data_IF_118472110835
#
_entry.id   IF_118472110835
#
_cell.length_a   1.000
_cell.length_b   1.000
_cell.length_c   1.000
_cell.angle_alpha   90.00
_cell.angle_beta   90.00
_cell.angle_gamma   90.00
#
_symmetry.space_group_name_H-M   'P 1'
#
loop_
_entity.id
_entity.type
_entity.pdbx_description
1 polymer ?
#
# COMPACT_ATOMS: atom_id res chain seq x y z
N UNK A 1 -18.87 3.81 9.28
CA UNK A 1 -18.36 2.18 9.23
C UNK A 1 -16.81 2.70 9.27
N UNK A 2 -16.46 1.68 9.65
CA UNK A 2 -14.64 1.66 9.87
C UNK A 2 -13.99 1.45 9.13
N UNK A 3 -12.89 1.80 8.76
CA UNK A 3 -11.78 1.46 7.53
C UNK A 3 -11.03 1.58 7.67
N UNK A 4 -9.99 0.96 8.56
CA UNK A 4 -8.42 0.79 8.86
C UNK A 4 -7.68 -0.32 8.78
N UNK A 5 -6.12 -0.09 7.72
CA UNK A 5 -5.49 -1.01 7.72
C UNK A 5 -4.10 -0.39 7.74
N UNK A 6 -3.52 -1.28 8.53
CA UNK A 6 -1.88 -1.12 8.84
C UNK A 6 -0.86 -2.59 9.10
N UNK A 7 -0.29 -2.19 7.99
CA UNK A 7 0.50 -3.51 7.42
C UNK A 7 2.09 -3.09 7.09
N UNK A 8 3.06 -3.85 7.41
CA UNK A 8 4.48 -4.05 7.17
C UNK A 8 4.47 -4.86 5.85
N UNK A 9 5.99 -4.19 5.56
CA UNK A 9 6.08 -5.27 4.43
C UNK A 9 7.58 -4.50 3.81
N UNK A 10 8.08 -5.37 2.60
CA UNK A 10 8.81 -4.80 1.99
C UNK A 10 8.22 -4.21 0.14
N UNK A 11 8.70 -3.17 -0.16
CA UNK A 11 8.39 -2.70 -1.29
C UNK A 11 9.44 -3.31 -2.44
N UNK A 12 8.89 -3.86 -3.15
CA UNK A 12 8.95 -4.36 -3.99
C UNK A 12 8.61 -4.29 -5.80
N UNK A 13 8.50 -2.98 -6.03
CA UNK A 13 7.92 -2.47 -6.99
C UNK A 13 7.96 -0.58 -6.69
N UNK A 14 8.18 0.44 -7.82
CA UNK A 14 7.89 1.31 -7.55
C UNK A 14 7.59 1.91 -8.95
N UNK A 15 6.03 2.28 -8.77
CA UNK A 15 5.69 3.38 -10.38
C UNK A 15 6.10 4.76 -9.95
N UNK A 16 5.89 5.63 -11.44
CA UNK A 16 6.36 6.83 -11.66
C UNK A 16 5.50 7.94 -10.97
N UNK A 17 5.91 8.60 -10.27
CA UNK A 17 4.14 9.69 -9.99
C UNK A 17 3.85 9.86 -11.29
N UNK A 18 2.29 10.20 -11.04
CA UNK A 18 1.44 10.68 -12.50
C UNK A 18 0.52 11.71 -11.39
N UNK A 19 -0.02 12.35 -12.51
CA UNK A 19 -0.78 13.90 -11.76
C UNK A 19 -2.77 13.77 -12.12
N UNK A 20 -3.16 13.81 -11.16
CA UNK A 20 -4.98 13.63 -11.82
C UNK A 20 -5.07 14.62 -12.72
N UNK A 21 -6.36 14.80 -13.20
CA UNK A 21 -6.66 16.01 -14.14
C UNK A 21 -6.41 17.31 -13.07
N UNK A 22 -6.93 17.29 -12.35
CA UNK A 22 -6.63 18.36 -11.29
C UNK A 22 -5.23 18.79 -10.27
N UNK A 23 -4.37 18.11 -11.00
CA UNK A 23 -2.50 18.52 -10.52
C UNK A 23 -2.67 17.99 -9.38
N UNK A 24 -3.08 17.13 -8.69
CA UNK A 24 -3.20 15.73 -7.74
C UNK A 24 -1.98 14.93 -7.87
N UNK A 25 -0.71 14.81 -7.32
CA UNK A 25 0.33 14.04 -7.69
C UNK A 25 -0.33 12.59 -6.73
N UNK A 26 0.08 11.42 -7.69
CA UNK A 26 -0.31 10.06 -7.42
C UNK A 26 0.99 9.32 -7.68
N UNK A 27 0.90 8.11 -6.52
CA UNK A 27 2.13 7.13 -7.12
C UNK A 27 1.93 5.83 -6.06
N UNK A 28 1.52 4.79 -6.97
CA UNK A 28 1.39 3.56 -6.66
C UNK A 28 3.29 2.92 -6.31
N UNK A 29 2.83 1.81 -5.16
CA UNK A 29 4.01 1.22 -4.81
C UNK A 29 3.40 -0.19 -4.80
N UNK A 30 4.11 -1.21 -4.72
CA UNK A 30 3.87 -2.57 -4.43
C UNK A 30 4.72 -2.89 -3.12
N UNK A 31 3.66 -3.54 -2.28
CA UNK A 31 3.81 -4.07 -0.87
C UNK A 31 4.01 -5.76 -0.99
N UNK A 32 5.12 -6.29 -0.44
CA UNK A 32 4.69 -7.75 -0.73
C UNK A 32 4.98 -7.85 1.10
N UNK A 33 4.00 -8.73 1.42
CA UNK A 33 3.69 -8.74 3.24
C UNK A 33 4.03 -10.30 3.25
N UNK A 34 4.98 -10.40 4.62
CA UNK A 34 4.80 -11.88 4.99
C UNK A 34 4.56 -12.49 6.52
N UNK A 35 4.27 -12.94 6.95
CA UNK A 35 3.80 -12.68 8.30
C UNK A 35 3.21 -14.02 8.67
N UNK A 36 3.65 -14.49 10.12
CA UNK A 36 3.00 -15.50 10.82
C UNK A 36 1.51 -15.60 11.34
N UNK A 37 0.14 -16.39 11.09
CA UNK A 37 -0.81 -15.79 11.55
C UNK A 37 -1.51 -16.86 12.23
N UNK A 38 -2.41 -17.26 13.36
CA UNK A 38 -3.09 -17.83 13.90
C UNK A 38 -4.84 -18.35 13.25
N UNK A 39 -4.63 -19.28 13.03
CA UNK A 39 -6.65 -19.13 12.38
C UNK A 39 -6.78 -20.43 12.82
N UNK A 40 -7.92 -20.68 13.47
CA UNK A 40 -8.77 -21.86 13.87
C UNK A 40 -7.67 -22.85 14.74
N UNK A 41 -7.03 -22.53 15.42
CA UNK A 41 -6.16 -22.58 16.31
C UNK A 41 -4.51 -23.55 15.86
N UNK A 42 -4.36 -22.94 14.50
CA UNK A 42 -3.20 -23.61 13.57
C UNK A 42 -1.91 -22.02 13.23
N UNK A 43 -1.17 -22.66 13.42
CA UNK A 43 -0.28 -21.09 12.74
C UNK A 43 0.09 -21.34 11.53
N UNK A 44 -0.13 -20.25 10.76
CA UNK A 44 0.31 -20.46 9.31
C UNK A 44 0.76 -19.39 8.70
N UNK A 45 1.47 -19.92 7.74
CA UNK A 45 2.63 -18.37 6.64
C UNK A 45 1.38 -17.67 5.84
N UNK A 46 1.82 -16.56 6.19
CA UNK A 46 0.69 -15.48 5.14
C UNK A 46 1.70 -14.80 4.02
N UNK A 47 1.19 -14.71 2.84
CA UNK A 47 1.73 -13.95 1.92
C UNK A 47 0.71 -12.86 1.53
N UNK A 48 0.92 -11.86 1.07
CA UNK A 48 0.08 -11.09 0.07
C UNK A 48 0.89 -9.85 -0.42
N UNK A 49 0.70 -9.39 -1.57
CA UNK A 49 1.27 -8.31 -2.43
C UNK A 49 0.11 -7.08 -2.88
N UNK A 50 -0.13 -5.93 -2.45
CA UNK A 50 -0.94 -5.10 -2.52
C UNK A 50 -0.21 -3.76 -2.67
N UNK A 51 -0.92 -2.97 -3.66
CA UNK A 51 -0.97 -1.90 -4.12
C UNK A 51 -0.89 -0.68 -3.19
N UNK A 52 0.25 -0.23 -3.47
CA UNK A 52 -0.12 1.26 -2.28
C UNK A 52 -0.50 2.61 -2.89
N UNK A 53 -1.40 3.73 -2.76
CA UNK A 53 -1.35 4.53 -3.26
C UNK A 53 -1.48 5.57 -2.01
N UNK A 54 -0.48 6.19 -2.92
CA UNK A 54 -0.09 7.81 -1.95
C UNK A 54 -0.27 8.46 -3.33
N UNK A 55 -1.45 9.69 -2.04
CA UNK A 55 -2.02 10.82 -2.66
C UNK A 55 -1.51 12.27 -2.35
N UNK A 56 -1.31 13.02 -2.72
CA UNK A 56 -0.77 14.34 -2.55
C UNK A 56 0.66 14.62 -2.09
N UNK A 57 1.06 15.85 -2.16
CA UNK A 57 2.17 16.39 -1.85
C UNK A 57 2.66 15.61 -0.17
N UNK A 58 2.39 15.51 0.34
CA UNK A 58 2.67 14.93 2.16
C UNK A 58 2.83 13.68 1.86
N UNK A 59 2.00 12.76 1.19
CA UNK A 59 1.90 11.40 0.99
C UNK A 59 3.28 10.93 0.09
N UNK A 60 3.49 11.67 -0.86
CA UNK A 60 4.41 11.29 -1.93
C UNK A 60 6.07 11.72 -1.47
N UNK A 61 5.94 12.89 -0.44
CA UNK A 61 7.18 13.55 0.53
C UNK A 61 7.52 12.49 1.31
N UNK A 62 6.35 11.79 1.66
CA UNK A 62 6.69 10.65 2.91
C UNK A 62 7.61 9.39 2.35
N UNK A 63 7.30 8.90 1.34
CA UNK A 63 7.82 8.07 0.39
C UNK A 63 9.14 8.32 -0.35
N UNK A 64 9.66 9.62 -0.23
CA UNK A 64 10.96 9.87 -0.98
C UNK A 64 11.84 9.43 -0.93
N UNK A 65 12.10 8.63 0.51
CA UNK A 65 13.35 8.08 0.67
C UNK A 65 13.27 6.50 0.22
N UNK A 66 11.93 5.89 0.25
CA UNK A 66 11.77 4.75 -0.15
C UNK A 66 12.21 4.02 -1.73
N UNK A 67 12.86 3.15 -1.53
CA UNK A 67 13.59 1.98 -2.76
C UNK A 67 13.19 1.04 -2.96
N UNK A 68 13.31 0.25 -3.74
CA UNK A 68 13.08 -1.77 -3.67
C UNK A 68 13.85 -1.79 -2.55
N UNK A 69 13.17 -3.19 -2.07
CA UNK A 69 14.23 -2.90 -1.39
C UNK A 69 13.31 -3.01 0.33
N UNK A 70 13.38 -1.35 0.58
CA UNK A 70 12.65 -0.94 1.86
C UNK A 70 12.15 -1.26 2.43
N UNK A 71 11.88 -1.41 3.62
CA UNK A 71 11.17 -2.34 4.88
C UNK A 71 10.17 -1.23 5.58
N UNK A 72 8.89 -0.70 5.18
CA UNK A 72 8.11 0.48 5.50
C UNK A 72 6.73 -0.62 6.33
N UNK A 73 6.45 0.35 7.28
CA UNK A 73 4.95 -0.33 7.91
C UNK A 73 4.20 1.26 7.41
N UNK A 74 3.15 1.09 6.81
CA UNK A 74 1.80 1.75 5.99
C UNK A 74 0.91 1.40 6.99
N UNK A 75 -0.01 2.83 7.20
CA UNK A 75 -1.29 2.79 7.68
C UNK A 75 -2.48 3.53 6.88
N UNK A 76 -3.76 3.25 6.69
CA UNK A 76 -4.90 4.29 5.52
C UNK A 76 -5.97 2.93 5.82
N UNK A 77 -6.20 3.15 4.85
CA UNK A 77 -7.54 2.58 4.36
C UNK A 77 -7.57 1.48 3.01
N UNK A 78 -8.51 1.20 3.21
CA UNK A 78 -8.68 -0.30 1.59
C UNK A 78 -9.30 0.32 0.73
N UNK A 79 -9.78 0.56 -0.68
CA UNK A 79 -10.63 0.79 -1.41
C UNK A 79 -10.37 -0.36 -2.60
N UNK A 80 -11.60 -0.15 -3.51
CA UNK A 80 -11.39 -0.94 -4.75
C UNK A 80 -10.50 -0.68 -5.99
N UNK A 81 -9.76 -1.42 -6.52
CA UNK A 81 -8.80 -0.39 -8.08
C UNK A 81 -9.53 -0.84 -8.75
N UNK A 82 -9.31 0.05 -9.15
CA UNK A 82 -9.67 -0.08 -11.13
C UNK A 82 -11.05 1.23 -11.17
N UNK A 83 -10.93 0.83 -12.34
CA UNK A 83 -12.79 2.12 -12.55
C UNK A 83 -13.32 0.92 -13.13
N UNK A 84 -14.81 1.20 -13.64
CA UNK A 84 -15.88 0.73 -14.13
C UNK A 84 -15.61 -0.37 -15.26
N UNK A 85 -15.97 -1.33 -14.93
CA UNK A 85 -15.69 -2.67 -15.46
C UNK A 85 -14.67 -3.15 -15.56
N UNK A 86 -13.68 -2.89 -14.90
CA UNK A 86 -12.13 -3.35 -14.46
C UNK A 86 -12.20 -4.09 -13.24
N UNK A 87 -11.15 -4.87 -13.08
CA UNK A 87 -11.12 -5.98 -11.93
C UNK A 87 -11.66 -5.49 -10.42
N UNK A 88 -12.76 -5.38 -10.20
CA UNK A 88 -13.61 -4.42 -9.04
C UNK A 88 -13.44 -5.36 -7.81
N UNK A 89 -12.96 -6.77 -7.93
CA UNK A 89 -12.47 -7.58 -6.51
C UNK A 89 -11.31 -7.22 -5.93
N UNK A 90 -10.23 -6.12 -6.75
CA UNK A 90 -9.00 -6.10 -6.49
C UNK A 90 -8.67 -4.94 -5.39
N UNK A 91 -7.81 -5.02 -4.58
CA UNK A 91 -7.87 -3.81 -3.20
C UNK A 91 -6.67 -3.15 -3.58
N UNK A 92 -6.70 -1.94 -2.82
CA UNK A 92 -5.46 -0.82 -2.93
C UNK A 92 -5.34 -0.50 -1.74
N UNK A 93 -4.23 -0.57 -0.90
CA UNK A 93 -4.39 0.58 0.40
C UNK A 93 -4.03 1.71 -0.29
N UNK A 94 -4.57 2.61 0.09
CA UNK A 94 -4.42 4.27 0.04
C UNK A 94 -3.97 4.87 1.62
N UNK A 95 -2.60 4.98 1.53
CA UNK A 95 -1.53 5.44 2.68
C UNK A 95 -2.14 7.01 3.20
N UNK A 96 -2.06 6.89 4.43
CA UNK A 96 -2.30 8.08 4.81
C UNK A 96 -1.28 8.11 5.79
N UNK A 97 -0.07 7.10 6.09
CA UNK A 97 0.91 7.13 7.00
C UNK A 97 1.94 6.11 6.94
N UNK A 98 3.38 6.42 6.69
CA UNK A 98 4.30 5.71 6.07
C UNK A 98 5.43 5.96 7.30
N UNK A 99 6.06 4.68 7.34
CA UNK A 99 7.01 4.90 8.50
C UNK A 99 8.36 4.20 7.85
N UNK A 100 9.38 3.98 7.78
CA UNK A 100 10.40 3.45 7.68
C UNK A 100 10.85 2.40 8.91
N UNK A 101 11.43 1.67 8.28
CA UNK A 101 11.89 0.67 9.76
C UNK A 101 13.20 0.05 9.23
N UNK A 102 13.55 0.08 8.14
CA UNK A 102 15.40 0.18 7.88
C UNK A 102 16.23 1.41 7.52
#
# INVERSE_FOLDING_TARGET
MQNQCVLTGQVVAIEPVRHTPGGVPRQRLWLEHRSRQEQAGVARAVEARIALILAGDTAIGSAAQVREGSQIQVSGFIARAGHRGEAQDRLELHVQALVHLD
#
